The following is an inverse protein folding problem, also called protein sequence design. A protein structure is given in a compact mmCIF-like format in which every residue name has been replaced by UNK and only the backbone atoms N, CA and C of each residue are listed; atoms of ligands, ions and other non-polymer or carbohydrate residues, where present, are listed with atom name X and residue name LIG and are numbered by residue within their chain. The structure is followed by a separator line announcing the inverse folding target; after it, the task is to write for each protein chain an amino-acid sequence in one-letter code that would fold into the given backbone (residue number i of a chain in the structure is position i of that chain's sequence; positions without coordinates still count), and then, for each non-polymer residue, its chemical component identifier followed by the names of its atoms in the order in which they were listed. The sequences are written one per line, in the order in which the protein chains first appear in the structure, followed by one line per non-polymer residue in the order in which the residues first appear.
data_IF_020206830035
#
_entry.id   IF_020206830035
#
_cell.length_a   1.000
_cell.length_b   1.000
_cell.length_c   1.000
_cell.angle_alpha   90.00
_cell.angle_beta   90.00
_cell.angle_gamma   90.00
#
_symmetry.space_group_name_H-M   'P 1'
#
loop_
_entity.id
_entity.type
_entity.pdbx_description
1 polymer ?
#
# COMPACT_ATOMS: atom_id res chain seq x y z
N UNK A 1 14.87 26.25 -1.21
CA UNK A 1 13.74 25.37 -0.52
C UNK A 1 12.92 24.94 -1.11
N UNK A 2 13.15 23.25 -1.42
CA UNK A 2 12.22 22.82 -2.55
C UNK A 2 11.26 22.13 -1.19
N UNK A 3 10.07 22.32 -1.19
CA UNK A 3 8.96 21.59 -0.43
C UNK A 3 9.14 19.83 -0.85
N UNK A 4 8.93 18.97 0.18
CA UNK A 4 9.14 17.91 -0.31
C UNK A 4 7.84 17.56 -1.70
N UNK A 5 8.41 16.25 -2.24
CA UNK A 5 7.71 15.68 -3.29
C UNK A 5 5.70 15.48 -2.71
N UNK A 6 5.79 15.43 -1.32
CA UNK A 6 3.92 14.90 -0.90
C UNK A 6 3.70 16.16 -0.55
N UNK A 7 4.06 17.48 0.05
CA UNK A 7 3.09 18.44 0.49
C UNK A 7 2.16 18.77 -0.40
N UNK A 8 2.11 19.01 -1.83
CA UNK A 8 1.17 19.39 -2.83
C UNK A 8 -0.24 18.40 -2.39
N UNK A 9 -0.25 16.87 -2.26
CA UNK A 9 -1.04 16.14 -1.89
C UNK A 9 -1.96 16.47 -0.67
N UNK A 10 -0.95 16.66 0.26
CA UNK A 10 -1.63 16.87 1.37
C UNK A 10 -2.61 18.28 1.61
N UNK A 11 -2.31 19.14 0.97
CA UNK A 11 -3.52 20.37 0.87
C UNK A 11 -4.74 20.02 0.62
N UNK A 12 -5.04 19.12 -0.82
CA UNK A 12 -6.18 19.05 -1.49
C UNK A 12 -7.19 17.80 -0.42
N UNK A 13 -6.49 17.28 0.54
CA UNK A 13 -7.44 16.33 1.28
C UNK A 13 -8.29 15.39 0.59
N UNK A 14 -7.80 15.00 -0.55
CA UNK A 14 -8.86 13.73 -1.49
C UNK A 14 -8.05 13.05 -2.15
N UNK A 15 -8.48 12.16 -2.54
CA UNK A 15 -8.00 11.23 -3.18
C UNK A 15 -7.15 11.59 -4.77
N UNK A 16 -6.05 11.55 -5.46
CA UNK A 16 -5.37 11.98 -6.60
C UNK A 16 -4.76 11.12 -7.25
N UNK A 17 -4.73 11.15 -8.40
CA UNK A 17 -3.63 10.46 -9.03
C UNK A 17 -2.42 11.71 -9.15
N UNK A 18 -1.03 11.18 -8.92
CA UNK A 18 0.29 12.17 -8.75
C UNK A 18 1.26 11.30 -9.54
N UNK A 19 1.51 12.70 -10.56
CA UNK A 19 2.27 12.28 -11.55
C UNK A 19 3.55 12.93 -11.86
N UNK A 20 4.19 12.75 -12.54
CA UNK A 20 5.84 13.65 -12.82
C UNK A 20 6.67 13.28 -11.32
N UNK A 21 7.36 14.63 -10.93
CA UNK A 21 8.15 14.67 -9.70
C UNK A 21 7.14 15.20 -8.44
N UNK A 22 5.99 14.62 -8.63
CA UNK A 22 4.97 15.47 -7.52
C UNK A 22 4.50 16.39 -8.19
N UNK A 23 4.39 16.98 -9.21
CA UNK A 23 4.30 18.33 -9.57
C UNK A 23 2.80 18.57 -10.56
N UNK A 24 1.96 16.70 -10.96
CA UNK A 24 0.69 16.65 -11.96
C UNK A 24 -0.25 16.40 -10.97
N UNK A 25 -0.95 16.61 -10.57
CA UNK A 25 -2.05 16.59 -9.29
C UNK A 25 -3.17 16.29 -10.11
N UNK A 26 -4.04 14.95 -10.44
CA UNK A 26 -5.17 14.88 -11.04
C UNK A 26 -5.91 14.24 -10.06
N UNK A 27 -7.21 15.44 -9.16
CA UNK A 27 -8.07 14.73 -8.39
C UNK A 27 -8.70 13.37 -9.26
N UNK A 28 -9.64 12.44 -8.38
CA UNK A 28 -10.09 11.38 -8.90
C UNK A 28 -11.07 11.04 -7.67
N UNK A 29 -12.04 10.51 -8.79
CA UNK A 29 -13.48 10.07 -7.68
C UNK A 29 -12.89 8.71 -6.86
N UNK A 30 -12.98 8.55 -5.39
CA UNK A 30 -12.95 7.22 -4.26
C UNK A 30 -14.47 6.90 -3.88
N UNK A 31 -15.11 6.18 -4.26
CA UNK A 31 -16.29 5.80 -4.16
C UNK A 31 -16.34 4.47 -3.16
N UNK A 32 -15.14 4.22 -2.87
CA UNK A 32 -14.80 2.69 -2.00
C UNK A 32 -15.73 3.04 -0.53
N UNK A 33 -15.98 1.86 -0.28
CA UNK A 33 -16.82 2.04 1.23
C UNK A 33 -15.61 1.10 2.60
N UNK A 34 -14.48 0.15 1.95
CA UNK A 34 -13.28 -0.56 2.54
C UNK A 34 -13.10 0.72 3.78
N UNK A 35 -12.31 0.46 4.47
CA UNK A 35 -11.62 0.86 5.66
C UNK A 35 -10.20 0.33 5.04
N UNK A 36 -9.17 0.66 5.50
CA UNK A 36 -7.89 0.33 5.55
C UNK A 36 -7.08 -0.39 6.86
N UNK A 37 -6.50 -1.66 7.01
CA UNK A 37 -5.81 -1.80 7.59
C UNK A 37 -4.05 -1.68 7.25
N UNK A 38 -3.50 -0.98 8.66
CA UNK A 38 -2.03 -0.62 8.19
C UNK A 38 -1.68 -1.53 8.85
N UNK A 39 -0.75 -2.24 8.55
CA UNK A 39 0.64 -2.78 9.39
C UNK A 39 1.57 -2.88 8.93
N UNK A 40 2.37 -1.70 10.31
CA UNK A 40 3.79 -1.73 10.30
C UNK A 40 4.78 -2.29 11.53
N UNK A 41 5.59 -2.77 10.49
CA UNK A 41 6.77 -3.75 11.61
C UNK A 41 7.49 -1.98 12.27
N UNK A 42 7.67 -2.84 13.47
CA UNK A 42 8.22 -1.87 14.83
C UNK A 42 9.89 -2.23 14.33
N UNK A 43 10.53 -3.21 14.64
CA UNK A 43 11.61 -3.06 14.17
C UNK A 43 12.97 -3.65 13.09
N UNK A 44 12.03 -3.03 12.16
CA UNK A 44 12.75 -3.09 10.73
C UNK A 44 11.94 -2.51 9.94
N UNK A 45 13.05 -2.14 8.77
CA UNK A 45 12.35 -1.26 7.89
C UNK A 45 13.40 -1.37 6.80
N UNK A 46 12.68 -0.22 5.94
CA UNK A 46 13.38 -0.20 4.52
C UNK A 46 13.32 1.16 4.43
N UNK A 47 14.83 1.50 3.72
CA UNK A 47 14.86 3.20 3.61
C UNK A 47 14.76 3.61 2.22
N UNK A 48 14.30 4.74 1.63
CA UNK A 48 13.91 5.71 0.83
C UNK A 48 15.06 4.72 -0.36
N UNK A 49 15.90 5.25 0.28
CA UNK A 49 17.59 4.60 -0.79
C UNK A 49 17.61 3.62 -0.85
N UNK A 50 17.70 2.48 -0.30
CA UNK A 50 17.86 1.13 -0.40
C UNK A 50 16.19 0.45 -1.32
N UNK A 51 15.24 1.16 -0.88
CA UNK A 51 13.66 0.27 -1.91
C UNK A 51 14.09 1.29 -3.58
N UNK A 52 14.83 2.62 -3.62
CA UNK A 52 15.07 2.83 -5.27
C UNK A 52 16.49 1.88 -5.91
N UNK A 53 17.31 1.61 -5.28
CA UNK A 53 18.33 0.79 -5.64
C UNK A 53 17.75 -0.58 -5.92
N UNK A 54 17.07 -1.47 -4.78
CA UNK A 54 16.75 -3.01 -5.39
C UNK A 54 15.90 -2.75 -6.26
N UNK A 55 15.31 -1.33 -6.47
CA UNK A 55 14.28 -1.41 -7.76
C UNK A 55 14.57 -1.19 -9.28
N UNK A 56 16.13 -0.12 -8.98
CA UNK A 56 16.96 0.01 -10.33
C UNK A 56 18.02 -1.08 -10.75
N UNK A 57 17.88 -1.97 -9.67
CA UNK A 57 18.24 -3.56 -10.22
C UNK A 57 17.58 -4.75 -10.47
N UNK A 58 16.21 -4.40 -10.89
CA UNK A 58 15.27 -5.09 -11.47
C UNK A 58 15.77 -5.36 -12.73
N UNK A 59 15.40 -6.64 -13.27
CA UNK A 59 15.49 -6.80 -14.24
C UNK A 59 14.43 -6.64 -15.52
N UNK A 60 13.49 -7.41 -14.96
CA UNK A 60 11.39 -6.81 -15.31
C UNK A 60 10.57 -5.96 -13.83
N UNK A 61 10.00 -5.48 -14.41
CA UNK A 61 9.45 -4.30 -13.81
C UNK A 61 7.43 -4.89 -14.27
N UNK A 62 7.31 -5.05 -12.97
CA UNK A 62 5.53 -4.81 -13.32
C UNK A 62 5.21 -3.44 -13.47
N UNK A 63 4.24 -2.70 -13.41
CA UNK A 63 3.46 -1.23 -13.25
C UNK A 63 2.22 -1.75 -12.76
N UNK A 64 1.97 -0.61 -12.42
CA UNK A 64 0.29 -0.80 -11.97
C UNK A 64 -0.37 -0.46 -12.85
N UNK A 65 -2.03 -0.78 -13.42
CA UNK A 65 -3.03 0.19 -14.30
C UNK A 65 -3.33 1.08 -13.89
N UNK A 66 -2.63 2.64 -14.10
CA UNK A 66 -3.13 3.33 -13.22
C UNK A 66 -4.67 3.39 -13.73
N UNK A 67 -4.68 3.52 -15.00
CA UNK A 67 -6.07 3.76 -15.62
C UNK A 67 -7.30 2.66 -15.04
N UNK A 68 -6.69 1.91 -14.68
CA UNK A 68 -7.80 0.86 -14.15
C UNK A 68 -8.58 0.95 -12.76
N UNK A 69 -7.12 1.51 -11.88
CA UNK A 69 -7.47 1.98 -10.43
C UNK A 69 -7.93 3.12 -10.49
N UNK A 70 -8.10 4.23 -11.51
CA UNK A 70 -9.20 5.11 -11.17
C UNK A 70 -10.31 5.23 -11.26
N UNK A 71 -10.80 3.75 -12.67
CA UNK A 71 -11.82 3.23 -13.01
C UNK A 71 -12.08 2.68 -11.91
N UNK A 72 -11.76 1.47 -11.18
CA UNK A 72 -11.88 0.90 -10.00
C UNK A 72 -12.58 1.44 -8.83
N UNK A 73 -11.64 2.77 -8.37
CA UNK A 73 -11.72 3.39 -7.50
C UNK A 73 -13.21 4.71 -7.78
N UNK A 74 -13.50 4.80 -8.74
CA UNK A 74 -14.83 5.83 -9.25
C UNK A 74 -16.07 4.74 -9.27
N UNK A 75 -15.83 3.19 -9.12
CA UNK A 75 -16.99 2.49 -9.53
C UNK A 75 -17.06 1.40 -8.12
N UNK A 76 -16.13 2.26 -7.29
CA UNK A 76 -16.21 1.05 -5.99
C UNK A 76 -16.15 -0.27 -6.14
N UNK A 77 -15.05 -0.67 -6.92
CA UNK A 77 -14.57 -2.06 -7.49
C UNK A 77 -13.38 -2.50 -7.04
N UNK A 78 -13.70 -2.92 -5.36
CA UNK A 78 -12.23 -3.34 -4.58
C UNK A 78 -11.56 -4.90 -5.30
N UNK A 79 -12.11 -5.55 -6.05
CA UNK A 79 -11.79 -6.81 -6.32
C UNK A 79 -10.76 -6.34 -7.30
N UNK A 80 -11.33 -5.39 -8.60
CA UNK A 80 -10.93 -5.09 -10.06
C UNK A 80 -9.51 -3.71 -9.44
N UNK A 81 -9.76 -3.02 -8.30
CA UNK A 81 -8.58 -2.17 -7.65
C UNK A 81 -7.96 -3.25 -7.45
N UNK A 82 -7.73 -4.20 -6.58
CA UNK A 82 -6.72 -5.19 -5.70
C UNK A 82 -5.93 -5.90 -6.67
N UNK A 83 -6.62 -6.19 -8.21
CA UNK A 83 -5.83 -6.63 -9.20
C UNK A 83 -5.26 -5.43 -10.22
N UNK A 84 -5.31 -4.55 -9.98
CA UNK A 84 -4.50 -3.10 -10.55
C UNK A 84 -3.70 -2.48 -9.77
N UNK A 85 -3.19 -2.70 -8.98
CA UNK A 85 -2.60 -2.50 -7.65
C UNK A 85 -1.03 -2.85 -7.98
N UNK A 86 -0.11 -2.32 -8.18
CA UNK A 86 1.48 -2.70 -8.35
C UNK A 86 1.96 -1.80 -7.67
N UNK A 87 3.19 -1.87 -6.94
CA UNK A 87 4.41 -1.34 -6.12
C UNK A 87 5.66 -1.78 -6.57
N UNK A 88 6.12 -1.45 -7.90
CA UNK A 88 7.43 -1.68 -8.26
C UNK A 88 8.46 -1.29 -6.99
N UNK A 89 8.94 -0.57 -6.22
CA UNK A 89 9.91 -0.44 -5.34
C UNK A 89 9.64 -1.97 -4.78
N UNK A 90 8.42 -2.22 -4.41
CA UNK A 90 8.22 -3.70 -3.71
C UNK A 90 8.70 -5.12 -3.99
N UNK A 91 8.69 -5.06 -5.40
CA UNK A 91 9.51 -6.07 -6.52
C UNK A 91 10.78 -5.99 -6.15
N UNK A 92 11.63 -5.02 -6.03
CA UNK A 92 12.93 -5.15 -5.80
C UNK A 92 12.97 -5.16 -4.26
N UNK A 93 12.58 -4.78 -3.42
CA UNK A 93 12.68 -5.05 -2.30
C UNK A 93 12.71 -6.56 -1.67
N UNK A 94 11.39 -7.25 -2.25
CA UNK A 94 11.04 -8.78 -1.84
C UNK A 94 12.28 -9.78 -2.72
N UNK A 95 13.27 -9.27 -3.26
CA UNK A 95 14.43 -9.86 -3.84
C UNK A 95 15.64 -9.68 -2.52
N UNK A 96 16.07 -8.93 -2.17
CA UNK A 96 16.89 -8.43 -1.22
C UNK A 96 16.76 -8.29 0.12
N UNK A 97 15.14 -7.88 0.69
CA UNK A 97 15.26 -7.32 1.96
C UNK A 97 14.35 -8.85 3.05
N UNK A 98 14.80 -9.68 3.79
CA UNK A 98 14.52 -11.37 4.00
C UNK A 98 13.39 -10.92 5.01
N UNK A 99 13.42 -9.46 5.64
CA UNK A 99 12.71 -9.18 6.62
C UNK A 99 10.97 -9.21 6.28
N UNK A 100 11.53 -8.29 5.13
CA UNK A 100 10.02 -8.11 4.50
C UNK A 100 9.39 -9.02 3.47
N UNK A 101 10.19 -10.19 3.13
CA UNK A 101 9.73 -10.88 2.62
C UNK A 101 8.90 -12.01 3.64
N UNK A 102 9.36 -12.04 4.60
CA UNK A 102 9.04 -13.42 5.78
C UNK A 102 7.88 -12.64 6.24
N UNK A 103 7.26 -10.96 6.73
CA UNK A 103 6.36 -10.09 6.85
C UNK A 103 5.68 -10.28 5.93
N UNK A 104 5.48 -10.41 4.44
CA UNK A 104 4.41 -10.29 3.43
C UNK A 104 3.85 -12.34 3.27
N UNK A 105 4.62 -13.02 3.47
CA UNK A 105 4.79 -14.14 3.93
C UNK A 105 3.80 -14.82 4.56
N UNK A 106 4.19 -14.24 5.76
CA UNK A 106 3.11 -14.30 7.06
C UNK A 106 2.05 -13.52 6.95
N UNK A 107 1.88 -12.27 6.47
CA UNK A 107 0.73 -11.83 6.59
C UNK A 107 -0.37 -12.63 5.23
N UNK A 108 -0.39 -12.60 4.29
CA UNK A 108 -0.34 -13.49 3.26
C UNK A 108 -1.16 -14.84 4.11
N UNK A 109 0.02 -15.47 5.05
CA UNK A 109 -0.27 -17.26 5.67
C UNK A 109 -1.52 -16.63 6.60
N UNK A 110 -1.40 -16.08 7.42
CA UNK A 110 -2.23 -15.67 8.39
C UNK A 110 -3.51 -14.76 8.16
N UNK A 111 -3.70 -14.19 6.52
CA UNK A 111 -5.02 -13.61 5.91
C UNK A 111 -5.15 -14.25 4.64
N UNK A 112 -5.12 -15.48 4.72
CA UNK A 112 -5.15 -15.96 3.53
C UNK A 112 -6.07 -15.56 2.45
N UNK A 113 -7.39 -14.99 2.87
CA UNK A 113 -8.23 -14.13 2.27
C UNK A 113 -8.09 -12.52 1.65
N UNK A 114 -7.11 -12.23 2.40
CA UNK A 114 -6.43 -11.27 1.70
C UNK A 114 -5.82 -10.46 0.82
N UNK A 115 -5.63 -9.70 0.08
CA UNK A 115 -4.14 -9.17 -0.23
C UNK A 115 -3.52 -8.23 0.56
N UNK A 116 -2.52 -7.74 0.50
CA UNK A 116 -1.63 -7.09 1.40
C UNK A 116 -0.60 -6.15 0.17
N UNK A 117 -0.24 -5.24 0.70
CA UNK A 117 0.21 -3.97 -0.45
C UNK A 117 1.41 -3.68 0.42
N UNK A 118 2.36 -3.30 -0.24
CA UNK A 118 3.23 -2.21 0.60
C UNK A 118 2.76 -0.38 0.15
N UNK A 119 3.40 0.30 1.25
CA UNK A 119 2.78 1.92 1.15
C UNK A 119 3.66 2.61 0.46
N UNK A 120 4.35 2.62 -0.56
CA UNK A 120 5.59 3.52 -1.28
C UNK A 120 7.22 2.54 -1.03
N UNK A 121 8.07 3.33 -0.70
CA UNK A 121 8.94 2.40 -0.18
C UNK A 121 9.05 1.23 1.21
N UNK A 122 7.91 1.71 1.61
CA UNK A 122 7.85 0.79 2.64
C UNK A 122 8.45 1.14 3.90
N UNK A 123 8.25 0.65 5.36
CA UNK A 123 8.03 -0.92 5.74
C UNK A 123 6.48 -1.13 5.76
N UNK A 124 5.61 -0.41 6.08
CA UNK A 124 4.35 -0.22 5.99
C UNK A 124 3.67 -1.05 5.04
N UNK A 125 2.71 -2.07 5.17
CA UNK A 125 2.08 -2.90 4.61
C UNK A 125 0.57 -2.53 4.87
N UNK A 126 -0.72 -2.44 3.77
CA UNK A 126 -1.89 -2.12 4.00
C UNK A 126 -2.86 -3.36 3.45
N UNK A 127 -4.31 -3.60 3.92
CA UNK A 127 -4.94 -4.57 3.33
C UNK A 127 -6.39 -3.26 2.96
N UNK A 128 -7.35 -4.21 2.50
CA UNK A 128 -8.45 -3.73 2.19
C UNK A 128 -9.93 -4.66 3.26
N UNK A 129 -10.82 -4.18 4.08
CA UNK A 129 -11.29 -4.86 4.83
C UNK A 129 -12.85 -3.67 4.99
N UNK A 130 -13.56 -4.65 4.55
CA UNK A 130 -15.18 -4.15 5.25
C UNK A 130 -15.12 -4.08 6.42
N UNK A 131 -16.81 -3.15 7.09
CA UNK A 131 -16.85 -3.08 8.19
C UNK A 131 -17.38 -4.48 8.91
N UNK A 132 -17.39 -5.27 8.24
CA UNK A 132 -18.02 -6.99 8.67
C UNK A 132 -16.79 -7.47 9.45
N UNK A 133 -15.29 -7.28 8.52
CA UNK A 133 -14.46 -8.22 8.90
C UNK A 133 -13.38 -7.52 9.44
N UNK A 134 -13.33 -6.04 9.82
CA UNK A 134 -12.46 -5.17 10.27
C UNK A 134 -11.64 -6.00 11.86
N UNK A 135 -12.83 -6.05 12.71
CA UNK A 135 -12.37 -6.36 13.86
C UNK A 135 -12.00 -7.92 13.76
N UNK A 136 -12.43 -8.83 12.98
CA UNK A 136 -12.11 -10.33 12.84
C UNK A 136 -10.41 -10.35 12.70
N UNK A 137 -10.09 -9.48 11.15
CA UNK A 137 -8.80 -9.53 11.15
C UNK A 137 -8.07 -8.70 11.52
N UNK A 138 -8.39 -7.81 12.31
CA UNK A 138 -7.32 -6.80 13.09
C UNK A 138 -7.19 -7.97 14.79
N UNK A 139 -8.10 -8.83 15.44
CA UNK A 139 -8.01 -10.00 16.11
C UNK A 139 -6.43 -10.47 15.32
N UNK A 140 -6.78 -11.16 14.19
CA UNK A 140 -5.98 -12.15 13.88
C UNK A 140 -4.59 -12.24 13.63
N UNK A 141 -4.25 -10.88 12.75
CA UNK A 141 -3.09 -10.13 12.89
C UNK A 141 -2.25 -10.04 14.30
N UNK A 142 -2.96 -9.11 14.97
CA UNK A 142 -2.31 -8.64 16.79
C UNK A 142 -1.67 -10.45 17.46
N UNK A 143 -2.95 -11.67 16.82
CA UNK A 143 -2.68 -12.63 17.41
C UNK A 143 -1.51 -13.75 16.97
N UNK A 144 -1.41 -13.53 15.39
CA UNK A 144 -0.18 -14.52 14.52
C UNK A 144 1.24 -14.04 14.01
N UNK A 145 0.94 -12.24 13.97
CA UNK A 145 1.58 -11.49 13.51
C UNK A 145 2.51 -10.57 14.67
N UNK A 146 3.99 -10.77 14.96
CA UNK A 146 4.68 -10.08 16.01
C UNK A 146 4.68 -9.03 15.33
N UNK A 147 5.47 -7.97 16.31
CA UNK A 147 6.20 -6.95 16.75
C UNK A 147 6.28 -6.03 14.76
N UNK A 148 4.13 -5.80 15.39
CA UNK A 148 3.51 -4.91 14.32
C UNK A 148 2.80 -4.15 15.23
N UNK A 149 2.71 -2.66 14.93
CA UNK A 149 2.15 -1.60 14.72
C UNK A 149 0.55 -2.20 14.03
N UNK A 150 -0.69 -2.24 14.30
CA UNK A 150 -1.88 -2.15 13.58
C UNK A 150 -2.77 -1.08 13.75
N UNK A 151 -2.97 -0.33 12.57
CA UNK A 151 -4.35 0.76 12.45
C UNK A 151 -5.03 0.84 12.00
N UNK A 152 -6.14 1.16 11.88
CA UNK A 152 -7.65 1.20 11.33
C UNK A 152 -7.65 2.34 10.61
N UNK A 153 -8.28 2.79 9.44
CA UNK A 153 -8.23 3.91 9.25
C UNK A 153 -9.16 4.16 7.61
N UNK A 154 -10.64 5.18 7.57
CA UNK A 154 -11.56 5.08 7.17
C UNK A 154 -10.50 6.23 6.07
N UNK A 155 -11.21 5.56 4.30
CA UNK A 155 -11.18 6.02 3.04
C UNK A 155 -11.47 7.90 2.81
N UNK A 156 -11.14 8.57 2.31
CA UNK A 156 -11.30 9.97 1.93
C UNK A 156 -11.87 9.69 0.50
N UNK A 157 -13.32 10.19 0.88
CA UNK A 157 -13.75 10.04 -0.66
C UNK A 157 -14.59 11.11 -0.93
#
# INVERSE_FOLDING_TARGET
MKIGSDVPFFIKNKTARIGGKGNKIELIENNLKDSIILIKPINFGVSTKEAYESFDNLKEVKYADFDRIIESLREGNRIALENSIENSLEQGILETNIDIKMLKMTLNLVVSEKKFFMSGSGSTYYSFVTEFEKSQIETRLKTFVDNVKIIICNTIN
#
